data_IF_693441603803
#
_entry.id   IF_693441603803
#
_cell.length_a   1.000
_cell.length_b   1.000
_cell.length_c   1.000
_cell.angle_alpha   90.00
_cell.angle_beta   90.00
_cell.angle_gamma   90.00
#
_symmetry.space_group_name_H-M   'P 1'
#
loop_
_entity.id
_entity.type
_entity.pdbx_description
1 polymer ?
#
# COMPACT_ATOMS: atom_id res chain seq x y z
N UNK A 1 -20.32 26.36 -17.57
CA UNK A 1 -20.47 25.44 -16.15
C UNK A 1 -20.94 24.69 -15.88
N UNK A 2 -21.94 23.79 -16.54
CA UNK A 2 -22.22 22.77 -16.38
C UNK A 2 -21.83 21.74 -17.28
N UNK A 3 -21.02 21.92 -17.96
CA UNK A 3 -19.91 20.87 -19.22
C UNK A 3 -19.30 20.51 -18.15
N UNK A 4 -18.10 21.86 -17.79
CA UNK A 4 -17.50 22.37 -17.12
C UNK A 4 -17.38 21.03 -15.88
N UNK A 5 -18.56 21.20 -15.10
CA UNK A 5 -18.42 20.13 -13.90
C UNK A 5 -18.95 19.00 -14.67
N UNK A 6 -19.49 18.63 -15.75
CA UNK A 6 -19.71 17.08 -16.14
C UNK A 6 -18.09 16.68 -16.20
N UNK A 7 -16.98 17.75 -16.79
CA UNK A 7 -16.04 17.03 -17.33
C UNK A 7 -14.92 16.76 -15.92
N UNK A 8 -14.93 17.83 -15.06
CA UNK A 8 -14.40 17.16 -13.68
C UNK A 8 -14.82 16.50 -13.10
N UNK A 9 -16.04 15.80 -13.11
CA UNK A 9 -16.50 14.91 -12.37
C UNK A 9 -16.58 13.31 -12.81
N UNK A 10 -16.18 13.76 -14.63
CA UNK A 10 -15.78 12.42 -15.43
C UNK A 10 -14.37 12.31 -14.64
N UNK A 11 -13.63 13.20 -14.67
CA UNK A 11 -11.65 12.99 -13.92
C UNK A 11 -11.56 12.68 -12.89
N UNK A 12 -12.79 12.97 -12.09
CA UNK A 12 -12.87 12.41 -10.47
C UNK A 12 -13.22 11.02 -10.09
N UNK A 13 -13.95 10.58 -11.13
CA UNK A 13 -14.71 9.03 -11.26
C UNK A 13 -13.10 8.24 -11.55
N UNK A 14 -12.72 8.79 -12.70
CA UNK A 14 -11.36 7.89 -13.13
C UNK A 14 -10.33 7.91 -11.92
N UNK A 15 -9.77 8.96 -11.63
CA UNK A 15 -8.94 8.93 -10.58
C UNK A 15 -9.21 8.22 -9.16
N UNK A 16 -10.47 8.20 -8.96
CA UNK A 16 -11.60 7.68 -7.94
C UNK A 16 -11.01 5.92 -8.08
N UNK A 17 -11.57 5.35 -9.62
CA UNK A 17 -11.01 4.19 -9.36
C UNK A 17 -9.64 3.58 -9.35
N UNK A 18 -8.60 4.24 -10.19
CA UNK A 18 -7.22 4.34 -10.13
C UNK A 18 -7.17 4.20 -8.26
N UNK A 19 -7.13 5.12 -7.88
CA UNK A 19 -6.96 4.90 -6.22
C UNK A 19 -7.36 3.70 -6.05
N UNK A 20 -8.68 3.19 -5.95
CA UNK A 20 -8.97 2.11 -5.52
C UNK A 20 -8.57 1.33 -5.85
N UNK A 21 -8.08 0.53 -6.78
CA UNK A 21 -7.32 -0.29 -7.14
C UNK A 21 -6.26 -0.35 -7.21
N UNK A 22 -4.83 1.04 -6.87
CA UNK A 22 -3.70 0.61 -5.60
C UNK A 22 -4.08 0.63 -4.49
N UNK A 23 -4.86 1.38 -3.85
CA UNK A 23 -5.41 1.15 -2.56
C UNK A 23 -5.62 -0.81 -1.95
N UNK A 24 -6.22 -1.59 -2.59
CA UNK A 24 -6.73 -2.91 -2.81
C UNK A 24 -5.28 -3.56 -3.48
N UNK A 25 -4.44 -3.14 -4.14
CA UNK A 25 -3.07 -3.71 -4.19
C UNK A 25 -2.15 -3.73 -2.88
N UNK A 26 -2.40 -2.33 -2.41
CA UNK A 26 -1.69 -2.18 -1.03
C UNK A 26 -2.10 -3.13 0.08
N UNK A 27 -3.42 -3.01 0.25
CA UNK A 27 -3.74 -3.89 1.51
C UNK A 27 -3.66 -5.54 1.51
N UNK A 28 -3.76 -6.07 0.21
CA UNK A 28 -3.50 -7.18 0.11
C UNK A 28 -2.24 -7.47 0.17
N UNK A 29 -0.72 -6.53 -0.47
CA UNK A 29 0.37 -6.54 0.38
C UNK A 29 0.82 -6.34 1.45
N UNK A 30 0.27 -5.89 2.26
CA UNK A 30 0.42 -5.10 3.42
C UNK A 30 -0.36 -6.65 3.92
N UNK A 31 -1.38 -7.19 3.92
CA UNK A 31 -1.68 -8.63 4.56
C UNK A 31 -0.71 -9.69 4.42
N UNK A 32 -0.34 -9.61 3.24
CA UNK A 32 0.98 -10.61 3.16
C UNK A 32 1.99 -10.32 3.94
N UNK A 33 2.83 -9.28 4.13
CA UNK A 33 3.40 -9.31 4.55
C UNK A 33 3.40 -9.62 6.46
N UNK A 34 2.23 -9.50 6.60
CA UNK A 34 1.87 -9.38 8.46
C UNK A 34 2.40 -11.14 8.40
N UNK A 35 1.76 -11.45 7.39
CA UNK A 35 1.33 -13.31 7.93
C UNK A 35 3.15 -13.34 7.42
N UNK A 36 3.82 -13.10 6.89
CA UNK A 36 5.42 -13.15 6.87
C UNK A 36 6.02 -12.84 7.98
N UNK A 37 6.10 -11.56 8.85
CA UNK A 37 6.18 -11.07 9.93
C UNK A 37 5.58 -12.36 11.24
N UNK A 38 4.68 -12.75 11.33
CA UNK A 38 3.82 -13.89 12.01
C UNK A 38 4.90 -14.96 11.39
N UNK A 39 4.75 -15.43 10.87
CA UNK A 39 5.43 -16.73 10.86
C UNK A 39 7.32 -16.39 11.14
N UNK A 40 7.71 -15.08 10.45
CA UNK A 40 9.36 -15.15 11.49
C UNK A 40 9.17 -14.75 13.02
N UNK A 41 8.52 -14.47 13.37
CA UNK A 41 8.07 -14.38 14.92
C UNK A 41 8.14 -15.93 15.53
N UNK A 42 7.46 -16.52 14.87
CA UNK A 42 7.14 -18.08 15.50
C UNK A 42 8.73 -18.88 15.14
N UNK A 43 9.61 -18.63 14.11
CA UNK A 43 10.74 -19.07 14.07
C UNK A 43 11.94 -18.58 15.01
N UNK A 44 11.43 -17.33 15.15
CA UNK A 44 12.96 -16.39 15.83
C UNK A 44 12.45 -16.98 17.88
N UNK A 45 11.37 -17.51 18.41
CA UNK A 45 10.86 -18.16 19.34
C UNK A 45 11.45 -19.68 19.26
N UNK A 46 11.37 -20.20 18.53
CA UNK A 46 11.54 -21.64 18.10
C UNK A 46 13.46 -22.09 18.09
N UNK A 47 14.25 -21.03 17.38
CA UNK A 47 15.84 -20.41 17.42
C UNK A 47 16.03 -20.27 18.56
N UNK A 48 15.64 -19.48 19.81
CA UNK A 48 16.04 -19.08 20.93
C UNK A 48 15.96 -20.08 21.75
N UNK A 49 15.70 -21.06 21.78
CA UNK A 49 15.46 -22.21 22.87
C UNK A 49 16.42 -23.37 21.98
N UNK A 50 17.24 -23.82 20.55
CA UNK A 50 17.81 -24.70 19.99
C UNK A 50 18.72 -24.17 19.27
N UNK A 51 20.17 -24.02 19.84
CA UNK A 51 21.47 -23.86 18.83
C UNK A 51 21.75 -24.65 17.36
N UNK A 52 20.76 -24.64 17.10
CA UNK A 52 21.30 -25.33 15.49
C UNK A 52 21.86 -24.18 14.84
N UNK A 53 22.70 -25.01 13.61
CA UNK A 53 22.95 -23.89 12.52
C UNK A 53 21.89 -23.78 11.66
N UNK A 54 21.61 -24.78 11.02
CA UNK A 54 20.49 -25.31 10.43
C UNK A 54 19.04 -24.32 10.11
N UNK A 55 19.16 -24.13 11.60
CA UNK A 55 17.78 -23.16 11.69
C UNK A 55 18.19 -21.95 11.95
N UNK A 56 19.34 -21.21 12.41
CA UNK A 56 19.59 -20.24 11.94
C UNK A 56 20.11 -19.49 10.78
N UNK A 57 20.25 -20.49 9.85
CA UNK A 57 20.27 -20.21 8.32
C UNK A 57 18.76 -20.02 7.92
N UNK A 58 17.53 -20.98 8.25
CA UNK A 58 16.34 -20.10 7.80
C UNK A 58 15.57 -19.27 8.61
N UNK A 59 16.25 -19.20 9.60
CA UNK A 59 16.00 -17.70 10.29
C UNK A 59 16.52 -16.72 9.52
N UNK A 60 17.31 -16.46 9.06
CA UNK A 60 18.23 -15.45 7.97
C UNK A 60 17.51 -15.34 6.77
N UNK A 61 16.96 -16.38 6.25
CA UNK A 61 16.18 -16.33 5.15
C UNK A 61 14.99 -15.66 5.06
N UNK A 62 14.33 -16.33 6.09
CA UNK A 62 13.36 -15.32 6.53
C UNK A 62 13.23 -13.95 6.92
N UNK A 63 14.47 -13.37 7.73
CA UNK A 63 14.30 -12.09 8.10
C UNK A 63 14.77 -11.24 6.63
N UNK A 64 15.12 -11.83 5.76
CA UNK A 64 15.40 -11.42 4.40
C UNK A 64 14.14 -11.72 3.76
N UNK A 65 13.45 -12.51 3.56
CA UNK A 65 12.22 -12.65 2.89
C UNK A 65 11.13 -11.01 3.62
N UNK A 66 11.21 -11.26 5.01
CA UNK A 66 10.18 -10.10 5.75
C UNK A 66 10.83 -8.86 5.51
N UNK A 67 12.27 -8.38 5.37
CA UNK A 67 12.41 -7.22 4.62
C UNK A 67 12.00 -6.60 3.28
N UNK A 68 12.16 -7.55 2.14
CA UNK A 68 11.84 -7.55 0.90
C UNK A 68 10.18 -7.18 1.06
N UNK A 69 9.27 -8.33 1.56
CA UNK A 69 7.73 -7.80 2.10
C UNK A 69 7.37 -6.51 2.58
N UNK A 70 8.46 -6.12 3.23
CA UNK A 70 7.98 -4.86 3.89
C UNK A 70 8.51 -3.79 2.86
N UNK A 71 9.94 -3.44 2.27
CA UNK A 71 9.85 -3.14 1.14
C UNK A 71 8.92 -2.62 -0.34
N UNK A 72 8.35 -4.06 -0.67
CA UNK A 72 7.45 -4.14 -1.33
C UNK A 72 6.49 -3.14 -1.29
N UNK A 73 5.76 -2.97 0.39
CA UNK A 73 4.54 -2.86 0.65
C UNK A 73 4.98 -1.27 1.22
N UNK A 74 6.37 -0.68 1.78
CA UNK A 74 6.55 0.76 1.64
C UNK A 74 6.63 1.77 0.01
N UNK A 75 7.13 0.50 -1.17
CA UNK A 75 6.73 1.11 -2.56
C UNK A 75 5.80 1.12 -3.20
N UNK A 76 4.23 0.16 -2.69
CA UNK A 76 2.99 0.29 -2.86
C UNK A 76 2.26 1.76 -2.50
N UNK A 77 2.45 1.81 -0.98
CA UNK A 77 2.38 2.94 -0.40
C UNK A 77 2.32 4.34 -1.07
N UNK A 78 3.82 4.30 -1.61
CA UNK A 78 4.32 5.35 -2.13
C UNK A 78 3.25 5.71 -3.68
N UNK A 79 2.83 4.49 -4.08
CA UNK A 79 1.92 5.12 -5.61
C UNK A 79 0.70 5.22 -4.96
N UNK A 80 -0.03 4.75 -3.80
CA UNK A 80 -1.44 5.20 -3.29
C UNK A 80 -1.19 6.22 -2.77
N UNK A 81 0.13 6.64 -2.42
CA UNK A 81 -0.13 8.07 -1.79
C UNK A 81 -0.14 9.39 -2.66
N UNK A 82 0.49 8.84 -4.64
CA UNK A 82 0.41 9.80 -5.41
C UNK A 82 -1.05 9.55 -5.64
N UNK A 83 -1.41 8.37 -6.39
CA UNK A 83 -3.10 8.42 -6.75
C UNK A 83 -4.26 9.26 -5.50
N UNK A 84 -3.85 9.14 -4.18
CA UNK A 84 -4.47 10.00 -3.16
C UNK A 84 -4.02 11.93 -3.55
N UNK A 85 -3.11 12.12 -4.36
CA UNK A 85 -3.02 13.04 -4.45
C UNK A 85 -3.93 13.99 -5.23
N UNK A 86 -3.59 12.76 -6.42
CA UNK A 86 -4.56 13.14 -7.95
C UNK A 86 -5.73 13.04 -7.66
N UNK A 87 -6.42 12.17 -6.36
CA UNK A 87 -7.46 12.21 -6.23
C UNK A 87 -7.88 13.88 -5.18
N UNK A 88 -7.23 14.21 -4.04
CA UNK A 88 -7.29 15.65 -3.86
C UNK A 88 -7.51 16.66 -4.35
N UNK A 89 -6.33 16.90 -5.95
CA UNK A 89 -6.35 17.92 -6.52
C UNK A 89 -7.77 17.95 -7.54
N UNK A 90 -8.32 16.93 -7.58
CA UNK A 90 -9.57 16.64 -8.62
C UNK A 90 -10.84 17.01 -7.76
N UNK A 91 -10.57 16.89 -6.31
CA UNK A 91 -11.59 17.46 -5.35
C UNK A 91 -11.40 18.57 -5.56
N UNK A 92 -10.46 19.60 -5.41
CA UNK A 92 -10.37 20.96 -5.15
C UNK A 92 -10.67 21.64 -6.76
N UNK A 93 -10.20 20.91 -7.73
CA UNK A 93 -10.66 21.31 -9.18
C UNK A 93 -12.66 21.55 -9.46
N UNK A 94 -12.96 20.61 -8.60
CA UNK A 94 -14.24 20.65 -7.96
C UNK A 94 -14.99 21.48 -7.37
N UNK A 95 -14.65 21.90 -6.24
CA UNK A 95 -14.85 23.06 -6.00
C UNK A 95 -14.43 24.67 -6.45
N UNK A 96 -13.48 24.72 -7.17
CA UNK A 96 -13.34 25.38 -7.92
C UNK A 96 -14.34 26.07 -8.96
N UNK A 97 -15.00 25.01 -9.75
CA UNK A 97 -16.38 24.49 -10.10
C UNK A 97 -17.48 25.05 -10.13
N UNK A 98 -17.43 24.51 -9.05
CA UNK A 98 -18.86 25.01 -7.68
C UNK A 98 -19.15 26.18 -7.58
N UNK A 99 -18.09 27.02 -7.40
CA UNK A 99 -17.76 28.77 -6.86
C UNK A 99 -18.22 28.83 -5.51
N UNK A 100 -17.84 28.13 -4.65
CA UNK A 100 -17.94 27.58 -3.23
C UNK A 100 -16.45 28.63 -2.72
N UNK A 101 -16.21 29.74 -2.58
CA UNK A 101 -14.95 30.30 -1.83
C UNK A 101 -15.48 30.21 -0.84
#
# INVERSE_FOLDING_TARGET
MSEQLIREARKLEVRLEDFVKENDELVREARGCLENLKELAGIMEETETVCDPAKKEELRQRRLAAVKALATVIKREGKTQHERSHLIESYADLVLVLGVD
#
